data_IF_380162045623
#
_entry.id   IF_380162045623
#
_cell.length_a   1.000
_cell.length_b   1.000
_cell.length_c   1.000
_cell.angle_alpha   90.00
_cell.angle_beta   90.00
_cell.angle_gamma   90.00
#
_symmetry.space_group_name_H-M   'P 1'
#
loop_
_entity.id
_entity.type
_entity.pdbx_description
1 polymer ?
#
# COMPACT_ATOMS: atom_id res chain seq x y z
N UNK A 1 6.80 -14.30 11.18
CA UNK A 1 6.82 -12.58 11.47
C UNK A 1 7.54 -12.34 10.75
N UNK A 2 9.13 -12.28 10.22
CA UNK A 2 10.02 -11.93 9.79
C UNK A 2 9.82 -11.89 7.80
N UNK A 3 9.12 -13.49 7.77
CA UNK A 3 8.65 -13.29 6.32
C UNK A 3 7.72 -12.83 6.04
N UNK A 4 6.44 -12.44 6.75
CA UNK A 4 5.49 -11.44 6.51
C UNK A 4 5.67 -10.21 6.48
N UNK A 5 6.55 -9.82 7.17
CA UNK A 5 6.67 -7.89 6.95
C UNK A 5 7.73 -7.86 5.82
N UNK A 6 8.60 -8.54 5.48
CA UNK A 6 8.92 -8.82 3.65
C UNK A 6 8.44 -9.03 2.37
N UNK A 7 6.92 -10.14 2.94
CA UNK A 7 6.69 -10.29 1.44
C UNK A 7 5.30 -9.22 1.65
N UNK A 8 4.87 -8.59 2.49
CA UNK A 8 3.82 -7.62 2.51
C UNK A 8 4.37 -6.08 1.66
N UNK A 9 5.74 -6.36 1.60
CA UNK A 9 6.21 -4.71 1.05
C UNK A 9 6.13 -4.52 -0.50
N UNK A 10 6.16 -5.22 -1.09
CA UNK A 10 5.97 -5.43 -2.67
C UNK A 10 4.55 -4.95 -2.98
N UNK A 11 3.44 -5.85 -2.70
CA UNK A 11 2.14 -5.13 -2.87
C UNK A 11 2.12 -3.99 -2.30
N UNK A 12 2.44 -3.65 -1.31
CA UNK A 12 2.28 -2.03 -0.12
C UNK A 12 2.54 -1.14 -1.41
N UNK A 13 3.24 -1.44 -2.60
CA UNK A 13 4.15 -0.44 -3.23
C UNK A 13 3.93 -0.55 -4.74
N UNK A 14 3.54 -1.98 -5.39
CA UNK A 14 3.12 -2.15 -6.39
C UNK A 14 2.06 -1.24 -7.06
N UNK A 15 2.72 -0.81 -8.25
CA UNK A 15 1.51 0.37 -8.89
C UNK A 15 1.74 2.02 -8.23
N UNK A 16 2.31 2.31 -7.28
CA UNK A 16 2.13 3.46 -6.78
C UNK A 16 3.32 4.41 -7.28
N UNK A 17 3.21 5.27 -6.84
CA UNK A 17 4.41 6.58 -6.97
C UNK A 17 5.34 6.21 -6.18
N UNK A 18 6.65 7.10 -6.49
CA UNK A 18 7.69 7.29 -5.66
C UNK A 18 7.02 8.09 -4.08
N UNK A 19 7.53 8.33 -2.77
CA UNK A 19 7.51 8.75 -1.94
C UNK A 19 7.43 10.27 -2.02
N UNK A 20 9.03 10.34 -2.61
CA UNK A 20 9.09 12.07 -3.51
C UNK A 20 8.13 12.52 -4.59
N UNK A 21 7.06 11.89 -5.14
CA UNK A 21 6.47 12.56 -5.93
C UNK A 21 5.02 12.75 -5.46
N UNK A 22 4.67 11.32 -4.63
CA UNK A 22 3.21 11.61 -3.92
C UNK A 22 3.14 10.81 -2.80
N UNK A 23 3.26 11.70 -1.65
CA UNK A 23 3.63 10.88 0.20
C UNK A 23 2.13 10.74 0.32
N UNK A 24 1.08 10.79 -0.42
CA UNK A 24 0.06 9.73 0.37
C UNK A 24 -0.58 9.21 -0.76
N UNK A 25 0.15 8.99 -1.70
CA UNK A 25 -0.37 7.82 -2.78
C UNK A 25 0.99 6.91 -2.99
N UNK A 26 2.13 7.42 -2.27
CA UNK A 26 3.56 6.28 -2.30
C UNK A 26 3.25 5.04 -1.91
N UNK A 27 1.79 4.62 -1.02
CA UNK A 27 1.92 3.17 -0.98
C UNK A 27 0.74 2.64 -0.53
N UNK A 28 0.17 1.66 -0.72
CA UNK A 28 -1.58 1.16 -0.41
C UNK A 28 -0.93 0.45 0.94
N UNK A 29 -2.77 0.45 1.60
CA UNK A 29 -2.65 0.11 2.88
C UNK A 29 -3.35 -0.96 3.26
N UNK A 30 -3.39 -2.24 4.26
CA UNK A 30 -3.90 -3.44 4.40
C UNK A 30 -4.57 -2.89 5.31
N UNK A 31 -6.02 -2.87 5.56
CA UNK A 31 -6.94 -2.22 7.01
C UNK A 31 -7.30 -3.28 7.87
N UNK A 32 -7.42 -4.43 7.10
CA UNK A 32 -7.93 -5.50 8.03
C UNK A 32 -7.52 -5.94 9.04
N UNK A 33 -8.59 -6.29 9.81
CA UNK A 33 -7.83 -6.48 12.02
C UNK A 33 -7.21 -7.64 11.66
N UNK A 34 -7.03 -8.66 11.11
CA UNK A 34 -7.11 -10.20 11.18
C UNK A 34 -5.17 -9.79 11.06
N UNK A 35 -4.62 -9.28 9.70
CA UNK A 35 -3.36 -8.81 9.52
C UNK A 35 -3.04 -7.96 10.11
N UNK A 36 -3.61 -6.94 10.58
CA UNK A 36 -3.13 -5.64 11.76
C UNK A 36 -2.73 -6.51 13.26
N UNK A 37 -3.44 -7.01 13.40
CA UNK A 37 -2.84 -7.85 14.77
C UNK A 37 -1.71 -8.64 14.56
N UNK A 38 -1.80 -9.54 13.66
CA UNK A 38 -0.54 -9.70 13.68
C UNK A 38 1.27 -8.94 13.08
N UNK A 39 0.89 -8.02 12.61
CA UNK A 39 1.96 -6.87 12.20
C UNK A 39 2.21 -5.92 12.93
N UNK A 40 1.38 -5.96 13.91
CA UNK A 40 1.33 -4.10 14.44
C UNK A 40 1.09 -3.55 13.67
N UNK A 41 -0.12 -3.63 13.10
CA UNK A 41 -0.81 -2.47 12.69
C UNK A 41 0.18 -1.91 11.04
N UNK A 42 1.31 -2.45 10.70
CA UNK A 42 2.10 -2.24 9.59
C UNK A 42 1.37 -2.40 8.37
N UNK A 43 0.05 -2.57 8.42
CA UNK A 43 -0.97 -2.89 7.04
C UNK A 43 -1.16 -1.08 6.50
N UNK A 44 -1.27 -0.61 8.03
CA UNK A 44 -1.24 1.27 7.74
C UNK A 44 0.20 1.39 6.94
N UNK A 45 0.53 0.89 5.62
CA UNK A 45 2.12 1.59 5.46
C UNK A 45 2.16 2.75 4.64
N UNK A 46 0.93 3.54 4.41
CA UNK A 46 1.34 5.06 3.74
C UNK A 46 2.08 6.19 5.23
N UNK A 47 1.02 5.91 6.26
CA UNK A 47 1.15 6.70 7.67
C UNK A 47 2.54 6.08 8.29
N UNK A 48 2.91 4.85 7.72
CA UNK A 48 4.44 4.71 8.16
C UNK A 48 5.18 4.87 7.83
N UNK A 49 4.91 5.36 6.07
CA UNK A 49 6.23 6.10 5.44
C UNK A 49 6.26 7.65 5.80
N UNK A 50 5.24 8.26 6.36
CA UNK A 50 5.01 9.60 6.86
C UNK A 50 5.94 9.76 8.31
N UNK A 51 5.53 8.72 9.25
CA UNK A 51 5.98 8.83 10.45
C UNK A 51 6.28 7.42 10.73
N UNK A 52 7.92 7.22 10.80
CA UNK A 52 8.26 5.89 10.56
C UNK A 52 8.44 5.68 12.11
N UNK A 53 9.06 6.32 12.76
CA UNK A 53 8.57 6.15 14.52
C UNK A 53 7.56 6.21 14.94
N UNK A 54 6.58 6.83 14.70
CA UNK A 54 4.90 6.39 15.28
C UNK A 54 4.96 5.04 15.79
N UNK A 55 4.68 5.04 17.31
CA UNK A 55 4.08 3.73 17.93
C UNK A 55 2.96 3.12 17.07
N UNK A 56 3.20 1.73 16.76
CA UNK A 56 1.90 1.02 15.83
C UNK A 56 0.28 1.11 16.28
N UNK A 57 0.77 1.35 17.91
CA UNK A 57 -0.74 1.43 18.19
C UNK A 57 -1.86 2.90 17.58
N UNK A 58 -1.05 3.71 17.20
CA UNK A 58 -1.55 4.97 17.02
C UNK A 58 -1.82 5.21 15.74
N UNK A 59 -1.25 4.35 14.89
CA UNK A 59 -1.49 4.44 13.68
C UNK A 59 -2.86 4.33 12.57
N UNK A 60 -3.90 3.62 13.58
CA UNK A 60 -4.91 3.29 12.68
C UNK A 60 -5.94 5.02 12.89
N UNK A 61 -5.50 5.62 13.88
CA UNK A 61 -6.23 7.13 14.17
C UNK A 61 -5.26 7.86 13.30
N UNK A 62 -3.95 7.94 13.30
CA UNK A 62 -3.58 8.71 12.38
C UNK A 62 -3.83 8.58 11.06
N UNK A 63 -4.35 7.16 10.35
CA UNK A 63 -4.20 7.06 8.91
C UNK A 63 -5.51 7.79 8.70
N UNK A 64 -6.44 7.61 9.56
CA UNK A 64 -8.02 7.89 9.30
C UNK A 64 -8.08 9.83 9.42
N UNK A 65 -7.33 10.09 9.87
CA UNK A 65 -6.90 11.99 10.17
C UNK A 65 -6.07 12.09 9.37
N UNK A 66 -5.06 11.83 8.95
CA UNK A 66 -3.66 12.64 8.37
C UNK A 66 -3.64 12.12 6.69
N UNK A 67 -4.20 10.65 6.49
CA UNK A 67 -4.29 9.97 4.99
C UNK A 67 -5.24 9.80 4.36
N UNK A 68 -5.80 9.06 5.17
CA UNK A 68 -7.66 8.41 4.48
C UNK A 68 -8.10 10.02 4.32
N UNK A 69 -8.37 11.61 4.40
CA UNK A 69 -8.58 12.25 3.64
C UNK A 69 -7.98 13.10 2.18
N UNK A 70 -7.02 12.02 1.90
CA UNK A 70 -6.14 12.93 1.17
C UNK A 70 -5.10 11.69 0.02
N UNK A 71 -5.29 10.55 0.32
CA UNK A 71 -5.25 9.28 -0.30
C UNK A 71 -6.08 9.30 -1.10
N UNK A 72 -5.48 8.38 -2.21
CA UNK A 72 -6.71 7.37 -3.67
C UNK A 72 -7.47 7.11 -2.48
N UNK A 73 -8.87 6.65 -2.72
CA UNK A 73 -9.77 5.46 -2.80
C UNK A 73 -9.18 3.98 -2.38
N UNK A 74 -8.84 3.38 -3.50
CA UNK A 74 -8.23 2.47 -3.83
C UNK A 74 -6.81 1.85 -2.83
N UNK A 75 -6.53 2.64 -2.49
CA UNK A 75 -5.01 2.32 -2.04
C UNK A 75 -5.71 2.06 -0.24
N UNK A 76 -6.94 2.08 -0.02
CA UNK A 76 -7.51 1.41 1.10
C UNK A 76 -7.78 -0.27 1.07
N UNK A 77 -7.28 -1.42 0.79
CA UNK A 77 -7.61 -2.47 1.04
C UNK A 77 -7.82 -3.60 2.13
N UNK A 78 -9.04 -3.74 2.39
CA UNK A 78 -9.48 -4.59 3.63
C UNK A 78 -9.09 -5.95 3.65
N UNK A 79 -8.38 -6.51 2.77
CA UNK A 79 -8.12 -7.90 2.51
C UNK A 79 -6.65 -7.94 1.42
N UNK A 80 -5.64 -8.20 2.27
CA UNK A 80 -4.66 -8.14 1.64
C UNK A 80 -4.35 -9.96 0.84
N UNK A 81 -5.49 -10.96 1.25
CA UNK A 81 -4.94 -12.36 0.52
C UNK A 81 -6.17 -11.94 -1.03
N UNK A 82 -7.31 -11.19 -0.83
CA UNK A 82 -8.12 -11.15 -1.91
C UNK A 82 -7.58 -10.08 -2.71
N UNK A 83 -6.81 -9.23 -2.79
CA UNK A 83 -6.02 -8.14 -3.35
C UNK A 83 -5.33 -8.94 -4.29
N UNK A 84 -4.19 -9.60 -3.31
CA UNK A 84 -3.36 -10.65 -4.11
C UNK A 84 -3.78 -11.46 -5.43
N UNK A 85 -4.87 -12.40 -4.96
CA UNK A 85 -5.48 -12.99 -5.87
C UNK A 85 -6.23 -11.97 -7.55
N UNK A 86 -6.98 -11.20 -6.50
CA UNK A 86 -6.85 -10.33 -7.88
C UNK A 86 -5.79 -9.75 -8.62
N UNK A 87 -5.23 -8.68 -8.31
CA UNK A 87 -4.07 -8.36 -8.87
C UNK A 87 -2.84 -9.40 -9.54
N UNK A 88 -2.58 -10.50 -9.00
CA UNK A 88 -1.31 -11.09 -9.47
C UNK A 88 -1.96 -12.56 -9.75
N UNK A 89 -3.27 -13.05 -9.89
CA UNK A 89 -3.92 -14.47 -10.51
C UNK A 89 -4.74 -14.19 -11.39
N UNK A 90 -5.68 -12.97 -11.50
CA UNK A 90 -6.52 -12.94 -12.70
C UNK A 90 -6.10 -11.86 -13.98
N UNK A 91 -6.40 -12.37 -14.75
CA UNK A 91 -5.78 -11.54 -16.18
C UNK A 91 -6.18 -10.34 -16.24
N UNK A 92 -5.52 -9.30 -16.25
CA UNK A 92 -5.08 -7.87 -16.12
C UNK A 92 -5.73 -7.47 -14.77
N UNK A 93 -5.77 -8.01 -13.94
CA UNK A 93 -6.00 -7.55 -12.62
C UNK A 93 -5.02 -6.31 -11.96
N UNK A 94 -3.52 -6.46 -12.59
CA UNK A 94 -2.79 -5.47 -11.94
C UNK A 94 -2.86 -3.98 -12.60
N UNK A 95 -3.13 -3.46 -11.78
CA UNK A 95 -3.36 -1.77 -12.42
C UNK A 95 -2.06 -0.61 -11.31
N UNK A 96 -2.62 0.47 -11.85
CA UNK A 96 -1.59 1.54 -10.79
C UNK A 96 -2.89 1.91 -10.06
N UNK A 97 -2.59 2.78 -8.70
CA UNK A 97 -3.40 3.08 -7.74
C UNK A 97 -4.38 3.74 -8.43
N UNK A 98 -4.70 4.61 -9.28
CA UNK A 98 -6.03 5.61 -9.60
C UNK A 98 -6.49 3.93 -10.63
N UNK A 99 -6.06 3.23 -10.74
CA UNK A 99 -7.08 1.98 -11.54
C UNK A 99 -6.67 2.32 -13.01
N UNK A 100 -5.34 2.82 -13.52
CA UNK A 100 -4.97 3.10 -14.98
C UNK A 100 -4.04 1.71 -14.92
N UNK A 101 -4.06 1.55 -16.52
CA UNK A 101 -3.20 0.38 -16.90
C UNK A 101 -1.97 0.41 -16.15
N UNK A 102 -1.61 -0.80 -15.44
CA UNK A 102 -0.13 -1.18 -15.07
C UNK A 102 1.15 -0.59 -16.36
N UNK A 103 1.76 0.24 -15.27
CA UNK A 103 3.26 0.39 -15.85
C UNK A 103 4.30 0.04 -15.69
N UNK A 104 5.35 -0.89 -15.18
CA UNK A 104 6.63 -1.42 -14.88
C UNK A 104 7.19 0.10 -14.88
N UNK A 105 7.92 0.17 -13.97
CA UNK A 105 9.10 1.42 -13.89
C UNK A 105 9.79 1.40 -14.35
N UNK A 106 10.77 -0.01 -15.03
CA UNK A 106 11.95 -0.08 -15.34
C UNK A 106 11.02 0.25 -17.10
N UNK A 107 10.21 0.20 -17.33
CA UNK A 107 9.57 0.37 -18.74
C UNK A 107 9.48 2.06 -19.05
N UNK A 108 9.48 2.67 -17.87
CA UNK A 108 9.14 4.22 -18.21
C UNK A 108 10.49 4.89 -18.39
N UNK A 109 11.73 4.54 -17.55
CA UNK A 109 12.62 4.95 -17.65
C UNK A 109 13.55 4.50 -18.76
N UNK A 110 12.95 3.42 -19.86
CA UNK A 110 13.18 3.18 -21.06
C UNK A 110 12.79 4.19 -22.14
N UNK A 111 11.25 4.13 -21.94
CA UNK A 111 11.05 5.33 -22.33
C UNK A 111 10.94 6.41 -22.40
N UNK A 112 11.72 7.33 -21.96
CA UNK A 112 12.32 8.25 -21.72
C UNK A 112 13.86 8.74 -22.54
#
# INVERSE_FOLDING_TARGET
MEVALISINLPQHDGCPGPDEDKYNCSRNFTGPLLNYFTCNNGYHTIHHMYPGMHWTAMIEAHERLVKPKMHPNLDQPNLLWYLFVTYALPGGRKMYDGSPYVMPVLEEARR
#
